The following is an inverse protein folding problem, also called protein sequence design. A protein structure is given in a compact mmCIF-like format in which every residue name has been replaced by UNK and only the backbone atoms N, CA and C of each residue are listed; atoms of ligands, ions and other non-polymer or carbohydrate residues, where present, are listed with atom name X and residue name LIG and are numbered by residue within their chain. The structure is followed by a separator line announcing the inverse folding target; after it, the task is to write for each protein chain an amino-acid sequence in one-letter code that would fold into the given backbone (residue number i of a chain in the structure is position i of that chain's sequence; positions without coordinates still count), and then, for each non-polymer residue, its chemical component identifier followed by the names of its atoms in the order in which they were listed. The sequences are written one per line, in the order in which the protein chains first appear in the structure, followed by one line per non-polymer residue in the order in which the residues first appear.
data_IF_124676524302
#
_entry.id   IF_124676524302
#
_cell.length_a   1.000
_cell.length_b   1.000
_cell.length_c   1.000
_cell.angle_alpha   90.00
_cell.angle_beta   90.00
_cell.angle_gamma   90.00
#
_symmetry.space_group_name_H-M   'P 1'
#
loop_
_entity.id
_entity.type
_entity.pdbx_description
1 polymer ?
#
# COMPACT_ATOMS: atom_id res chain seq x y z
N UNK A 1 -4.44 -2.83 7.97
CA UNK A 1 -5.18 -1.20 8.16
C UNK A 1 -6.33 -1.32 6.87
N UNK A 2 -6.12 -1.38 5.67
CA UNK A 2 -6.93 -1.53 4.51
C UNK A 2 -8.21 -2.12 5.53
N UNK A 3 -8.72 -3.65 5.60
CA UNK A 3 -9.49 -3.82 5.75
C UNK A 3 -10.35 -3.12 6.82
N UNK A 4 -9.72 -2.47 7.97
CA UNK A 4 -10.48 -1.21 8.91
C UNK A 4 -10.92 -0.08 8.29
N UNK A 5 -9.79 0.41 7.38
CA UNK A 5 -10.23 1.42 6.27
C UNK A 5 -11.26 1.19 5.72
N UNK A 6 -12.10 0.15 5.59
CA UNK A 6 -12.49 -0.02 4.00
C UNK A 6 -14.19 -0.61 4.75
N UNK A 7 -13.84 -0.84 5.79
CA UNK A 7 -15.11 -0.83 6.81
C UNK A 7 -15.70 -2.69 7.17
N UNK A 8 -14.35 -3.33 6.54
CA UNK A 8 -14.22 -5.06 6.80
C UNK A 8 -14.08 -5.27 7.92
N UNK A 9 -13.51 -4.80 8.87
CA UNK A 9 -13.48 -5.17 10.33
C UNK A 9 -13.69 -3.92 11.23
N UNK A 10 -14.39 -3.82 11.90
CA UNK A 10 -14.83 -2.49 13.09
C UNK A 10 -14.11 -2.04 13.75
N UNK A 11 -13.24 -2.75 14.33
CA UNK A 11 -12.24 -2.53 15.26
C UNK A 11 -10.49 -2.86 14.88
N UNK A 12 -9.73 -2.50 15.36
CA UNK A 12 -8.31 -2.81 15.22
C UNK A 12 -7.91 -4.21 15.20
N UNK A 13 -8.56 -4.73 16.87
CA UNK A 13 -8.58 -5.64 17.20
C UNK A 13 -9.34 -7.09 16.23
N UNK A 14 -10.16 -6.73 15.26
CA UNK A 14 -10.67 -7.22 13.89
C UNK A 14 -9.33 -7.43 13.04
N UNK A 15 -8.64 -6.48 13.27
CA UNK A 15 -7.32 -7.03 11.88
C UNK A 15 -6.45 -8.48 12.76
N UNK A 16 -6.60 -8.77 14.10
CA UNK A 16 -6.19 -10.03 14.65
C UNK A 16 -6.88 -11.36 14.14
N UNK A 17 -7.71 -11.13 13.50
CA UNK A 17 -8.58 -12.37 12.71
C UNK A 17 -8.99 -12.46 11.37
N UNK A 18 -8.53 -10.93 10.64
CA UNK A 18 -8.21 -11.32 9.24
C UNK A 18 -7.40 -11.52 8.25
N UNK A 19 -7.61 -12.57 8.00
CA UNK A 19 -6.08 -13.37 7.48
C UNK A 19 -5.69 -12.65 5.95
N UNK A 20 -6.24 -11.65 5.53
CA UNK A 20 -5.93 -11.14 4.30
C UNK A 20 -5.45 -9.96 4.37
N UNK A 21 -4.37 -9.56 5.52
CA UNK A 21 -4.01 -8.49 6.04
C UNK A 21 -2.45 -8.61 6.32
N UNK A 22 -1.06 -7.86 6.35
CA UNK A 22 0.02 -7.94 7.00
C UNK A 22 -0.49 -7.46 8.25
N UNK A 23 -1.17 -7.07 8.76
CA UNK A 23 -0.88 -6.88 10.56
C UNK A 23 -1.30 -8.47 10.97
N UNK A 24 -2.14 -9.37 10.21
CA UNK A 24 -2.05 -11.00 11.18
C UNK A 24 -0.66 -11.42 10.92
N UNK A 25 -0.18 -11.28 10.04
CA UNK A 25 1.01 -11.76 9.30
C UNK A 25 2.25 -11.51 10.79
N UNK A 26 2.20 -10.11 10.80
CA UNK A 26 3.00 -9.50 11.49
C UNK A 26 2.71 -9.52 12.91
N UNK A 27 1.44 -9.85 13.70
CA UNK A 27 1.23 -10.46 15.01
C UNK A 27 1.41 -12.13 15.57
N UNK A 28 1.65 -12.64 14.44
CA UNK A 28 2.36 -13.99 14.45
C UNK A 28 0.93 -15.05 14.66
N UNK A 29 0.14 -14.11 13.57
CA UNK A 29 -0.90 -15.53 14.03
C UNK A 29 -1.66 -16.42 12.80
N UNK A 30 -0.83 -16.39 11.60
CA UNK A 30 -0.23 -17.03 10.64
C UNK A 30 1.29 -17.18 10.03
N UNK A 31 1.79 -17.83 9.32
CA UNK A 31 3.24 -18.10 8.56
C UNK A 31 2.86 -16.99 8.15
N UNK A 32 4.40 -16.52 7.19
CA UNK A 32 4.49 -14.96 6.72
C UNK A 32 3.97 -14.86 5.55
N UNK A 33 4.11 -16.03 5.00
CA UNK A 33 3.88 -16.53 3.29
C UNK A 33 4.95 -15.55 2.49
N UNK A 34 4.62 -14.47 1.97
CA UNK A 34 5.45 -13.45 1.12
C UNK A 34 5.73 -12.55 1.93
N UNK A 35 5.39 -12.09 3.12
CA UNK A 35 5.80 -11.04 3.88
C UNK A 35 7.35 -11.47 4.80
N UNK A 36 8.23 -10.82 4.72
CA UNK A 36 9.15 -10.26 5.28
C UNK A 36 9.23 -9.63 6.92
N UNK A 37 8.54 -10.80 8.04
CA UNK A 37 7.97 -10.39 9.03
C UNK A 37 9.31 -9.71 9.89
N UNK A 38 10.70 -11.07 10.03
CA UNK A 38 11.29 -10.49 10.93
C UNK A 38 12.36 -9.38 10.71
N UNK A 39 12.32 -8.94 8.95
CA UNK A 39 12.75 -7.82 9.00
C UNK A 39 12.01 -6.66 8.42
N UNK A 40 10.50 -6.25 9.10
CA UNK A 40 9.77 -5.45 9.40
C UNK A 40 9.77 -5.25 11.04
N UNK A 41 9.77 -6.66 12.01
CA UNK A 41 9.81 -6.38 13.40
C UNK A 41 11.12 -5.47 13.88
N UNK A 42 12.36 -5.74 13.23
CA UNK A 42 13.60 -5.52 13.29
C UNK A 42 13.31 -3.82 13.38
N UNK A 43 12.45 -3.26 12.37
CA UNK A 43 12.47 -1.51 12.10
C UNK A 43 12.04 -1.09 13.71
N UNK A 44 11.17 -2.54 14.53
CA UNK A 44 10.10 -1.67 15.92
C UNK A 44 11.38 -2.22 17.19
N UNK A 45 12.05 -2.89 16.97
CA UNK A 45 13.12 -3.54 18.15
C UNK A 45 13.73 -4.80 18.06
N UNK A 46 14.68 -5.28 18.86
CA UNK A 46 15.40 -6.14 18.75
C UNK A 46 15.23 -7.78 19.06
N UNK A 47 14.02 -7.22 20.15
CA UNK A 47 13.57 -8.33 20.59
C UNK A 47 11.61 -8.35 20.14
N UNK A 48 11.44 -9.60 19.19
CA UNK A 48 9.83 -10.04 18.79
C UNK A 48 8.78 -9.29 19.36
N UNK A 49 8.80 -9.76 20.99
CA UNK A 49 7.99 -9.42 21.87
C UNK A 49 7.37 -7.76 21.78
N UNK A 50 8.96 -7.13 21.87
CA UNK A 50 8.84 -5.52 22.24
C UNK A 50 8.65 -4.70 20.70
N UNK A 51 8.87 -5.57 19.62
CA UNK A 51 8.83 -4.97 18.76
C UNK A 51 7.18 -5.21 17.95
N UNK A 52 7.18 -6.11 18.56
CA UNK A 52 4.99 -5.86 18.26
C UNK A 52 4.23 -5.23 19.08
N UNK A 53 5.27 -5.27 20.55
CA UNK A 53 4.50 -4.07 21.34
C UNK A 53 4.61 -2.42 20.82
N UNK A 54 5.64 -2.15 20.16
CA UNK A 54 5.83 -0.88 19.91
C UNK A 54 5.29 -0.71 17.95
N UNK A 55 5.30 -2.15 17.17
CA UNK A 55 4.78 -1.93 15.69
C UNK A 55 3.01 -1.51 16.31
N UNK A 56 2.34 -2.01 17.10
CA UNK A 56 0.76 -1.83 17.51
C UNK A 56 0.42 -0.59 17.73
N UNK A 57 1.37 -0.10 18.48
CA UNK A 57 1.45 1.26 19.04
C UNK A 57 1.45 2.38 18.03
N UNK A 58 2.40 2.21 16.97
CA UNK A 58 2.57 2.49 15.55
C UNK A 58 1.56 2.58 15.10
N UNK A 59 1.11 1.23 14.50
CA UNK A 59 -0.96 1.20 14.40
C UNK A 59 -1.32 1.77 14.53
N UNK A 60 -1.74 2.06 15.75
CA UNK A 60 -2.95 3.05 16.59
C UNK A 60 -2.97 3.99 16.54
N UNK A 61 -1.29 4.77 16.25
CA UNK A 61 -1.65 5.78 15.66
C UNK A 61 -1.89 6.55 14.34
N UNK A 62 -1.90 5.20 13.56
CA UNK A 62 -1.90 5.40 12.67
C UNK A 62 -3.57 5.27 11.79
N UNK A 63 -4.03 4.70 13.14
CA UNK A 63 -5.63 4.68 12.74
C UNK A 63 -6.46 5.82 13.04
N UNK A 64 -5.74 6.94 14.55
CA UNK A 64 -6.54 8.00 14.36
C UNK A 64 -6.00 8.94 13.33
N UNK A 65 -5.09 8.81 12.50
CA UNK A 65 -5.18 9.65 11.30
C UNK A 65 -6.03 9.63 10.20
N UNK A 66 -6.77 8.52 10.50
CA UNK A 66 -8.25 7.89 9.80
C UNK A 66 -7.80 8.27 8.00
N UNK A 67 -8.64 8.58 7.29
CA UNK A 67 -8.54 8.64 5.53
C UNK A 67 -7.63 9.77 5.57
N UNK A 68 -6.19 9.41 4.80
CA UNK A 68 -5.46 10.53 4.20
C UNK A 68 -5.57 10.85 2.34
N UNK A 69 -6.38 11.76 2.51
CA UNK A 69 -6.54 12.11 0.92
C UNK A 69 -5.34 11.86 0.57
N UNK A 70 -3.82 12.28 1.26
CA UNK A 70 -2.92 13.03 0.14
C UNK A 70 -1.95 11.52 0.05
N UNK A 71 -2.27 10.76 0.71
CA UNK A 71 -1.71 9.08 0.28
C UNK A 71 -2.57 8.50 -0.02
N UNK A 72 -4.00 9.02 -1.00
CA UNK A 72 -4.86 8.14 -2.13
C UNK A 72 -4.56 8.39 -2.93
N UNK A 73 -4.54 7.46 -4.30
CA UNK A 73 -4.50 7.70 -5.70
C UNK A 73 -3.81 6.71 -6.08
N UNK A 74 -2.87 5.86 -5.50
CA UNK A 74 -2.65 4.83 -6.45
C UNK A 74 -1.18 5.41 -7.18
N UNK A 75 -0.27 4.85 -7.50
CA UNK A 75 0.52 5.14 -8.41
C UNK A 75 0.56 6.32 -9.61
N UNK A 76 -0.41 5.95 -10.02
CA UNK A 76 -0.92 7.07 -11.19
C UNK A 76 -1.38 8.36 -10.49
N UNK A 77 -2.02 8.40 -9.61
CA UNK A 77 -2.10 10.45 -8.63
C UNK A 77 -0.46 10.46 -8.29
N UNK A 78 0.05 9.90 -7.87
CA UNK A 78 1.37 9.81 -7.46
C UNK A 78 2.15 10.87 -8.58
N UNK A 79 2.02 9.66 -9.85
CA UNK A 79 2.90 10.26 -10.96
C UNK A 79 2.78 10.99 -11.84
N UNK A 80 1.30 11.04 -11.86
CA UNK A 80 0.50 12.61 -12.75
C UNK A 80 1.26 13.57 -11.59
N UNK A 81 1.83 13.37 -10.78
CA UNK A 81 2.06 15.03 -9.97
C UNK A 81 0.51 15.44 -9.08
N UNK A 82 -0.02 14.79 -8.70
CA UNK A 82 -1.01 14.51 -7.84
C UNK A 82 -2.26 14.87 -8.95
N UNK A 83 -3.32 15.25 -7.83
CA UNK A 83 -5.01 15.19 -8.12
C UNK A 83 -5.06 16.12 -9.63
N UNK A 84 -4.64 17.27 -9.29
CA UNK A 84 -4.60 18.51 -10.30
C UNK A 84 -4.20 18.37 -11.62
N UNK A 85 -3.03 17.79 -11.67
CA UNK A 85 -1.93 17.42 -13.36
C UNK A 85 -3.11 16.17 -13.60
N UNK A 86 -3.74 15.45 -12.73
CA UNK A 86 -4.11 13.78 -13.27
C UNK A 86 -5.76 14.91 -14.00
N UNK A 87 -5.97 15.75 -13.10
CA UNK A 87 -7.18 16.20 -13.77
C UNK A 87 -7.35 16.84 -15.38
N UNK A 88 -5.74 17.79 -15.41
CA UNK A 88 -5.62 18.42 -16.35
C UNK A 88 -5.66 16.99 -17.66
N UNK A 89 -4.67 16.32 -17.38
CA UNK A 89 -4.40 14.79 -18.30
C UNK A 89 -5.66 14.36 -18.48
N UNK A 90 -6.55 13.98 -17.87
CA UNK A 90 -8.03 13.49 -18.20
C UNK A 90 -9.01 14.35 -19.22
N UNK A 91 -8.42 15.51 -19.70
CA UNK A 91 -9.07 16.34 -20.64
C UNK A 91 -8.17 16.30 -22.47
N UNK A 92 -6.87 15.48 -22.41
CA UNK A 92 -6.18 15.00 -23.74
C UNK A 92 -7.08 13.68 -23.93
N UNK A 93 -7.11 13.24 -25.16
CA UNK A 93 -7.64 11.96 -24.99
C UNK A 93 -6.47 10.86 -25.42
N UNK A 94 -5.48 11.04 -24.75
CA UNK A 94 -4.19 10.23 -24.05
C UNK A 94 -4.92 9.12 -23.11
N UNK A 95 -4.82 7.84 -23.24
CA UNK A 95 -5.01 7.12 -22.53
C UNK A 95 -3.56 6.55 -22.19
N UNK A 96 -3.45 7.04 -20.98
CA UNK A 96 -1.64 6.57 -20.20
C UNK A 96 -1.89 4.82 -20.09
N UNK A 97 -0.80 4.41 -20.96
CA UNK A 97 -0.82 2.51 -20.61
C UNK A 97 0.30 2.76 -19.95
N UNK A 98 0.17 1.91 -19.38
CA UNK A 98 1.15 1.07 -18.11
C UNK A 98 0.37 1.86 -16.61
N UNK A 99 0.07 0.56 -15.56
CA UNK A 99 0.29 0.74 -14.06
C UNK A 99 1.96 0.53 -13.88
N UNK A 100 2.00 1.59 -13.26
CA UNK A 100 4.01 1.33 -12.55
C UNK A 100 3.83 0.46 -11.65
N UNK A 101 3.25 -0.37 -10.78
CA UNK A 101 3.08 -1.48 -10.30
C UNK A 101 3.21 -2.69 -10.90
N UNK A 102 2.11 -2.94 -11.94
CA UNK A 102 2.52 -4.05 -12.90
C UNK A 102 3.85 -3.69 -13.69
N UNK A 103 3.51 -2.79 -15.40
CA UNK A 103 4.42 -2.65 -16.25
C UNK A 103 5.50 -1.71 -16.22
N UNK A 104 5.50 -0.84 -14.97
CA UNK A 104 6.62 0.31 -14.89
C UNK A 104 6.05 1.99 -15.21
N UNK A 105 6.45 2.93 -15.44
CA UNK A 105 6.70 4.18 -15.48
C UNK A 105 5.72 4.26 -17.31
N UNK A 106 5.11 4.70 -17.99
CA UNK A 106 4.36 5.09 -19.05
C UNK A 106 5.54 4.90 -20.19
N UNK A 107 6.51 5.63 -19.87
CA UNK A 107 7.53 6.44 -21.34
C UNK A 107 8.32 5.08 -21.40
N UNK A 108 8.56 3.94 -19.89
CA UNK A 108 9.12 2.69 -20.45
C UNK A 108 7.99 1.81 -21.17
N UNK A 109 6.95 1.72 -20.52
CA UNK A 109 5.78 0.88 -21.21
C UNK A 109 5.75 1.38 -22.57
N UNK A 110 5.37 2.70 -23.03
CA UNK A 110 5.33 3.17 -24.25
C UNK A 110 6.79 2.55 -25.50
N UNK A 111 8.04 2.69 -24.96
CA UNK A 111 9.23 2.33 -25.62
C UNK A 111 9.45 0.79 -25.63
N UNK A 112 9.01 0.29 -24.97
CA UNK A 112 8.51 -1.66 -24.76
C UNK A 112 7.45 -1.73 -26.13
N UNK A 113 6.64 -1.23 -26.07
CA UNK A 113 5.62 -1.31 -26.79
C UNK A 113 6.07 -1.11 -28.61
N UNK A 114 6.68 -0.04 -28.51
CA UNK A 114 7.04 0.44 -29.83
C UNK A 114 8.10 -0.26 -30.37
N UNK A 115 9.10 -1.09 -29.53
CA UNK A 115 9.83 -2.01 -29.84
C UNK A 115 9.15 -3.38 -30.37
N UNK A 116 8.56 -3.70 -29.49
CA UNK A 116 7.44 -5.19 -30.23
C UNK A 116 6.56 -5.02 -31.34
N UNK A 117 6.33 -3.65 -31.94
CA UNK A 117 5.60 -3.25 -32.74
C UNK A 117 3.63 -3.17 -32.52
N UNK A 118 3.15 -2.94 -31.55
CA UNK A 118 1.86 -2.94 -30.39
C UNK A 118 1.58 -1.62 -30.60
#
# INVERSE_FOLDING_TARGET
MNPLRAGIVEELKGLDTYPYCGHYALMGKTEPGFQDVDYILNLFGGKVLEARRHYLEFVKKGVTAGRRPDLTGGGLVRSAGGWSALRAMRKGESRMKGDERILGQGDFVETVLKAAQE
#
